data_IF_142788812957
#
_entry.id   IF_142788812957
#
_cell.length_a   1.000
_cell.length_b   1.000
_cell.length_c   1.000
_cell.angle_alpha   90.00
_cell.angle_beta   90.00
_cell.angle_gamma   90.00
#
_symmetry.space_group_name_H-M   'P 1'
#
loop_
_entity.id
_entity.type
_entity.pdbx_description
1 polymer ?
#
# COMPACT_ATOMS: atom_id res chain seq x y z
N UNK A 1 15.20 19.09 57.78
CA UNK A 1 16.23 17.87 56.99
C UNK A 1 14.99 16.50 56.93
N UNK A 2 14.65 15.45 57.67
CA UNK A 2 14.42 14.02 56.56
C UNK A 2 13.56 14.51 55.69
N UNK A 3 12.00 15.28 56.35
CA UNK A 3 11.29 16.30 54.91
C UNK A 3 11.70 16.86 53.90
N UNK A 4 12.74 17.55 53.85
CA UNK A 4 13.19 18.25 52.96
C UNK A 4 13.60 17.37 51.88
N UNK A 5 14.72 16.32 52.53
CA UNK A 5 15.76 15.86 51.88
C UNK A 5 14.73 14.52 51.23
N UNK A 6 13.79 13.97 51.99
CA UNK A 6 12.59 13.51 50.96
C UNK A 6 11.72 14.14 49.76
N UNK A 7 11.58 15.51 50.18
CA UNK A 7 10.79 16.39 48.91
C UNK A 7 11.83 16.48 47.71
N UNK A 8 12.76 16.68 48.21
CA UNK A 8 14.55 17.09 46.87
C UNK A 8 14.35 15.97 46.43
N UNK A 9 14.31 14.57 46.88
CA UNK A 9 14.54 13.53 45.97
C UNK A 9 13.34 13.02 45.73
N UNK A 10 12.06 12.99 45.51
CA UNK A 10 11.23 13.02 44.96
C UNK A 10 11.07 13.90 43.68
N UNK A 11 11.60 15.14 43.84
CA UNK A 11 11.07 16.02 42.99
C UNK A 11 12.36 16.06 42.10
N UNK A 12 13.56 15.72 42.31
CA UNK A 12 14.75 15.15 41.25
C UNK A 12 14.06 13.79 40.61
N UNK A 13 13.48 12.93 41.43
CA UNK A 13 12.89 11.72 40.75
C UNK A 13 12.07 11.88 39.81
N UNK A 14 10.81 12.83 39.84
CA UNK A 14 10.00 13.66 39.34
C UNK A 14 10.59 13.89 37.76
N UNK A 15 11.72 14.92 38.01
CA UNK A 15 12.43 15.59 37.13
C UNK A 15 12.66 14.73 36.08
N UNK A 16 13.77 13.60 36.30
CA UNK A 16 14.46 12.39 35.90
C UNK A 16 13.45 11.80 35.19
N UNK A 17 12.04 11.15 35.67
CA UNK A 17 11.10 10.71 34.96
C UNK A 17 10.58 11.20 34.06
N UNK A 18 10.08 12.94 34.26
CA UNK A 18 9.67 13.68 33.00
C UNK A 18 10.78 13.98 31.75
N UNK A 19 12.11 14.15 31.73
CA UNK A 19 13.37 14.17 30.91
C UNK A 19 13.28 12.72 30.24
N UNK A 20 12.82 10.95 30.85
CA UNK A 20 12.66 10.38 30.10
C UNK A 20 11.43 10.10 29.11
N UNK A 21 10.21 10.78 29.46
CA UNK A 21 8.81 10.42 28.50
C UNK A 21 9.38 11.41 27.69
N UNK A 22 10.31 12.83 28.16
CA UNK A 22 10.21 13.99 26.74
C UNK A 22 10.95 13.32 26.05
N UNK A 23 11.85 12.65 26.16
CA UNK A 23 12.96 11.53 25.14
C UNK A 23 11.38 10.89 24.25
N UNK A 24 11.16 10.02 24.79
CA UNK A 24 10.00 8.78 24.49
C UNK A 24 9.04 9.95 23.18
N UNK A 25 8.85 10.79 23.95
CA UNK A 25 7.60 11.61 23.15
C UNK A 25 8.09 12.16 21.76
N UNK A 26 9.51 12.86 22.14
CA UNK A 26 10.34 13.01 20.30
C UNK A 26 10.68 11.94 19.99
N UNK A 27 10.85 11.04 20.19
CA UNK A 27 11.61 9.66 19.28
C UNK A 27 9.75 9.30 19.25
N UNK A 28 8.76 9.51 19.42
CA UNK A 28 7.60 9.02 19.17
C UNK A 28 7.17 10.22 17.62
N UNK A 29 7.14 11.38 17.96
CA UNK A 29 7.25 12.11 17.03
C UNK A 29 7.74 11.72 15.84
N UNK A 30 9.26 11.79 15.95
CA UNK A 30 9.91 11.29 14.64
C UNK A 30 9.64 10.23 14.43
N UNK A 31 9.56 8.96 14.50
CA UNK A 31 8.60 7.76 13.95
C UNK A 31 7.11 8.26 13.50
N UNK A 32 6.49 9.03 13.82
CA UNK A 32 5.10 9.31 13.23
C UNK A 32 5.59 9.81 11.75
N UNK A 33 6.65 10.67 12.07
CA UNK A 33 6.87 11.75 10.13
C UNK A 33 7.89 10.11 9.24
N UNK A 34 8.21 9.60 9.91
CA UNK A 34 9.04 8.79 9.27
C UNK A 34 7.59 7.38 8.95
N UNK A 35 6.86 7.35 9.95
CA UNK A 35 5.50 6.54 8.74
C UNK A 35 5.25 7.38 7.51
N UNK A 36 4.64 8.99 7.61
CA UNK A 36 3.94 9.47 7.03
C UNK A 36 4.98 9.50 5.76
N UNK A 37 6.18 9.60 5.88
CA UNK A 37 7.07 9.69 4.23
C UNK A 37 6.88 8.20 4.24
N UNK A 38 6.82 7.04 4.30
CA UNK A 38 6.34 5.54 4.03
C UNK A 38 4.68 5.87 3.11
N UNK A 39 3.94 6.23 4.16
CA UNK A 39 2.46 5.72 3.70
C UNK A 39 2.59 6.68 2.37
N UNK A 40 2.97 7.93 2.24
CA UNK A 40 3.26 8.52 1.09
C UNK A 40 3.82 7.66 -0.11
N UNK A 41 4.92 7.21 0.32
CA UNK A 41 5.63 6.55 -0.84
C UNK A 41 5.14 5.37 -1.48
N UNK A 42 4.43 4.70 0.03
CA UNK A 42 3.51 3.36 -0.77
C UNK A 42 2.03 3.56 -2.01
N UNK A 43 2.01 5.09 -1.23
CA UNK A 43 0.42 5.80 -2.36
C UNK A 43 1.18 5.73 -3.58
N UNK A 44 2.54 6.42 -4.18
CA UNK A 44 3.05 6.49 -5.27
C UNK A 44 3.21 5.45 -6.02
N UNK A 45 4.04 4.29 -5.15
CA UNK A 45 3.75 2.68 -5.32
C UNK A 45 2.37 2.75 -6.05
N UNK A 46 1.45 2.33 -5.13
CA UNK A 46 -0.09 2.19 -5.43
C UNK A 46 -0.49 2.59 -7.06
N UNK A 47 -0.34 4.26 -7.02
CA UNK A 47 -0.56 4.54 -8.17
C UNK A 47 0.45 4.20 -9.65
N UNK A 48 1.33 3.77 -9.14
CA UNK A 48 2.42 3.15 -10.11
C UNK A 48 1.87 1.94 -10.23
N UNK A 49 1.12 0.52 -9.97
CA UNK A 49 0.70 -0.69 -10.04
C UNK A 49 -0.23 -0.60 -10.43
N UNK A 50 -1.51 0.86 -10.35
CA UNK A 50 -2.45 1.16 -11.12
C UNK A 50 -2.36 1.20 -12.65
N UNK A 51 -1.28 2.09 -12.97
CA UNK A 51 -1.23 2.42 -14.26
C UNK A 51 -0.51 1.22 -14.92
N UNK A 52 0.26 0.45 -14.71
CA UNK A 52 0.56 -1.07 -15.12
C UNK A 52 -0.35 -1.64 -15.08
N UNK A 53 -1.00 -1.95 -14.35
CA UNK A 53 -2.25 -2.61 -14.30
C UNK A 53 -3.01 -2.79 -15.84
N UNK A 54 -3.76 -0.97 -15.53
CA UNK A 54 -4.27 -0.45 -17.13
C UNK A 54 -3.06 -0.99 -18.20
N UNK A 55 -1.86 -0.60 -18.16
CA UNK A 55 -1.22 -0.78 -19.29
C UNK A 55 -1.36 -2.42 -20.04
N UNK A 56 -1.44 -3.05 -18.91
CA UNK A 56 -1.31 -4.87 -19.30
C UNK A 56 -2.67 -4.92 -20.03
N UNK A 57 -4.08 -4.47 -18.96
CA UNK A 57 -5.24 -4.44 -20.12
C UNK A 57 -5.50 -4.00 -21.01
N UNK A 58 -4.55 -3.16 -21.80
CA UNK A 58 -4.63 -2.50 -22.96
C UNK A 58 -3.40 -3.86 -23.91
N UNK A 59 -2.59 -4.17 -23.66
CA UNK A 59 -1.73 -5.55 -23.86
C UNK A 59 -2.37 -6.51 -24.36
N UNK A 60 -3.91 -6.95 -23.35
CA UNK A 60 -4.62 -8.52 -23.32
C UNK A 60 -5.39 -8.03 -24.54
N UNK A 61 -6.25 -6.41 -24.46
CA UNK A 61 -7.11 -6.33 -25.84
C UNK A 61 -6.82 -6.70 -26.42
N UNK A 62 -5.62 -6.03 -26.85
CA UNK A 62 -4.45 -6.12 -28.26
C UNK A 62 -4.36 -7.44 -28.88
N UNK A 63 -4.19 -8.54 -27.60
CA UNK A 63 -3.99 -10.16 -27.85
C UNK A 63 -5.25 -10.55 -27.88
N UNK A 64 -6.31 -10.48 -27.61
CA UNK A 64 -7.64 -10.81 -27.91
C UNK A 64 -8.25 -10.34 -29.17
N UNK A 65 -8.12 -9.67 -30.31
CA UNK A 65 -8.15 -8.68 -31.14
C UNK A 65 -7.47 -9.34 -32.20
N UNK A 66 -6.27 -9.79 -32.16
CA UNK A 66 -5.23 -10.54 -32.94
C UNK A 66 -5.69 -12.12 -32.57
N UNK A 67 -6.05 -12.62 -31.75
CA UNK A 67 -6.53 -13.76 -31.54
C UNK A 67 -7.65 -14.17 -32.19
N UNK A 68 -9.07 -13.62 -32.32
CA UNK A 68 -9.62 -12.76 -32.87
C UNK A 68 -10.10 -13.09 -34.60
N UNK A 69 -8.81 -11.86 -34.54
CA UNK A 69 -8.55 -12.08 -36.24
C UNK A 69 -8.03 -13.27 -36.79
N UNK A 70 -6.62 -13.48 -35.73
CA UNK A 70 -6.56 -15.18 -36.38
C UNK A 70 -7.48 -16.33 -36.13
N UNK A 71 -8.62 -16.23 -35.92
CA UNK A 71 -9.58 -17.19 -35.49
C UNK A 71 -10.58 -17.08 -37.13
N UNK A 72 -10.98 -16.13 -37.47
CA UNK A 72 -11.67 -15.56 -38.38
C UNK A 72 -10.55 -16.19 -39.67
N UNK A 73 -9.36 -15.73 -39.85
CA UNK A 73 -8.27 -16.46 -40.89
C UNK A 73 -8.36 -18.16 -40.92
N UNK A 74 -8.66 -18.19 -39.66
CA UNK A 74 -8.87 -20.12 -39.65
C UNK A 74 -10.02 -20.12 -40.54
N UNK A 75 -10.57 -19.85 -39.88
CA UNK A 75 -12.35 -20.05 -40.63
C UNK A 75 -12.46 -19.76 -42.22
N UNK A 76 -11.71 -18.66 -42.46
CA UNK A 76 -11.81 -18.32 -44.23
C UNK A 76 -11.37 -19.98 -44.93
N UNK A 77 -9.48 -19.82 -44.27
CA UNK A 77 -8.75 -21.03 -45.11
C UNK A 77 -9.88 -22.38 -44.55
N UNK A 78 -10.17 -22.75 -43.71
CA UNK A 78 -10.97 -24.04 -43.53
C UNK A 78 -12.39 -23.86 -44.51
N UNK A 79 -12.95 -22.79 -44.78
CA UNK A 79 -13.96 -22.59 -46.14
C UNK A 79 -13.33 -23.26 -47.53
N UNK A 80 -12.24 -22.52 -47.57
CA UNK A 80 -11.15 -22.29 -49.23
C UNK A 80 -10.96 -23.91 -49.08
N UNK A 81 -10.40 -24.71 -48.27
CA UNK A 81 -10.03 -26.21 -48.02
C UNK A 81 -11.10 -26.79 -48.35
N UNK A 82 -12.39 -26.33 -47.56
CA UNK A 82 -13.81 -27.33 -47.78
C UNK A 82 -14.23 -27.17 -49.47
N UNK A 83 -13.66 -26.18 -49.97
CA UNK A 83 -14.00 -25.56 -51.63
C UNK A 83 -12.79 -26.82 -52.42
N UNK A 84 -11.86 -26.45 -52.27
CA UNK A 84 -10.79 -27.68 -52.84
C UNK A 84 -11.03 -28.97 -52.58
N UNK A 85 -11.92 -29.46 -52.27
CA UNK A 85 -12.27 -31.11 -51.70
C UNK A 85 -11.42 -32.23 -51.56
N UNK A 86 -11.38 -33.00 -52.30
CA UNK A 86 -9.78 -33.84 -51.54
C UNK A 86 -8.62 -32.97 -51.68
N UNK A 87 -8.19 -31.84 -52.48
CA UNK A 87 -6.95 -31.63 -52.68
C UNK A 87 -6.50 -30.66 -51.38
N UNK A 88 -8.04 -30.21 -50.87
CA UNK A 88 -7.99 -29.56 -49.84
C UNK A 88 -7.39 -30.03 -48.08
N UNK A 89 -7.62 -31.17 -48.34
CA UNK A 89 -7.92 -31.57 -46.98
C UNK A 89 -6.27 -31.54 -45.80
N UNK A 90 -4.99 -31.54 -46.36
CA UNK A 90 -4.48 -30.98 -45.51
C UNK A 90 -4.15 -29.37 -44.97
N UNK A 91 -4.76 -28.73 -45.97
CA UNK A 91 -5.11 -27.44 -45.59
C UNK A 91 -6.28 -26.89 -44.57
N UNK A 92 -7.12 -28.27 -45.02
CA UNK A 92 -8.40 -28.51 -43.42
C UNK A 92 -7.48 -28.73 -42.22
N UNK A 93 -6.66 -29.55 -41.89
CA UNK A 93 -6.51 -29.56 -40.47
C UNK A 93 -5.66 -28.42 -39.99
N UNK A 94 -4.76 -28.00 -41.17
CA UNK A 94 -3.93 -26.42 -40.30
C UNK A 94 -5.25 -25.55 -39.86
N UNK A 95 -5.84 -25.46 -40.97
CA UNK A 95 -7.06 -24.33 -40.43
C UNK A 95 -7.90 -24.63 -39.01
N UNK A 96 -7.93 -25.72 -38.51
CA UNK A 96 -8.73 -26.29 -37.99
C UNK A 96 -7.57 -26.43 -36.18
N UNK A 97 -6.45 -26.44 -36.53
CA UNK A 97 -5.39 -25.95 -35.74
C UNK A 97 -5.18 -24.69 -35.44
N UNK A 98 -5.15 -23.78 -36.00
CA UNK A 98 -5.11 -22.29 -36.38
C UNK A 98 -6.48 -22.14 -35.36
N UNK A 99 -7.40 -22.32 -35.67
CA UNK A 99 -8.93 -21.69 -34.73
C UNK A 99 -8.67 -22.41 -33.26
N UNK A 100 -7.95 -23.53 -33.42
CA UNK A 100 -8.05 -23.96 -31.74
C UNK A 100 -7.17 -23.04 -31.20
N UNK A 101 -5.74 -22.77 -31.84
CA UNK A 101 -4.84 -21.97 -31.15
C UNK A 101 -5.33 -21.10 -31.05
N UNK A 102 -6.18 -19.96 -31.59
CA UNK A 102 -6.81 -18.37 -31.80
C UNK A 102 -7.90 -18.65 -30.32
N UNK A 103 -8.75 -20.36 -30.32
CA UNK A 103 -9.59 -20.29 -28.88
C UNK A 103 -8.84 -20.45 -27.44
N UNK A 104 -7.48 -21.24 -27.30
CA UNK A 104 -6.82 -21.33 -26.13
C UNK A 104 -6.01 -20.05 -26.16
N UNK A 105 -5.43 -19.05 -26.77
CA UNK A 105 -5.43 -17.72 -27.08
C UNK A 105 -6.32 -17.08 -26.44
N UNK A 106 -7.36 -17.23 -26.45
CA UNK A 106 -8.93 -16.11 -25.76
C UNK A 106 -8.77 -16.81 -24.61
N UNK A 107 -9.13 -18.10 -24.27
CA UNK A 107 -8.90 -18.51 -22.34
C UNK A 107 -8.09 -17.75 -22.00
N UNK A 108 -6.55 -18.05 -22.38
CA UNK A 108 -5.51 -17.59 -21.70
C UNK A 108 -5.56 -16.03 -20.89
N UNK A 109 -6.09 -15.77 -22.11
CA UNK A 109 -6.00 -13.65 -22.09
C UNK A 109 -6.94 -13.61 -21.00
N UNK A 110 -8.22 -14.54 -20.61
CA UNK A 110 -9.27 -13.54 -19.94
C UNK A 110 -8.74 -14.46 -18.36
N UNK A 111 -7.99 -15.61 -18.64
CA UNK A 111 -7.41 -15.98 -17.01
C UNK A 111 -6.62 -14.84 -16.62
N UNK A 112 -5.40 -14.20 -17.75
CA UNK A 112 -5.03 -13.21 -16.70
C UNK A 112 -5.62 -12.14 -16.54
N UNK A 113 -6.74 -11.67 -17.40
CA UNK A 113 -7.63 -10.49 -16.99
C UNK A 113 -7.89 -10.58 -15.85
N UNK A 114 -8.64 -11.67 -15.46
CA UNK A 114 -8.94 -12.20 -14.09
C UNK A 114 -7.94 -11.87 -13.07
N UNK A 115 -6.47 -12.01 -13.11
CA UNK A 115 -5.32 -11.57 -12.22
C UNK A 115 -5.31 -10.32 -12.12
N UNK A 116 -5.48 -9.69 -13.54
CA UNK A 116 -5.16 -8.20 -13.46
C UNK A 116 -6.00 -7.03 -12.30
N UNK A 117 -7.29 -8.57 -12.84
CA UNK A 117 -8.52 -7.32 -11.83
C UNK A 117 -8.74 -7.54 -10.85
N UNK A 118 -8.03 -8.84 -10.24
CA UNK A 118 -7.57 -9.12 -8.61
C UNK A 118 -6.51 -8.26 -8.22
N UNK A 119 -5.09 -7.98 -8.68
CA UNK A 119 -3.97 -6.67 -8.40
C UNK A 119 -4.45 -5.33 -8.65
N UNK A 120 -5.49 -5.19 -9.27
CA UNK A 120 -6.53 -3.56 -9.08
C UNK A 120 -7.23 -3.40 -7.82
N UNK A 121 -7.93 -4.50 -7.29
CA UNK A 121 -8.57 -4.79 -6.22
C UNK A 121 -8.03 -4.64 -5.04
N UNK A 122 -6.78 -5.76 -4.85
CA UNK A 122 -5.64 -5.62 -3.95
C UNK A 122 -5.22 -3.90 -3.52
N UNK A 123 -5.05 -3.05 -4.76
CA UNK A 123 -4.21 -2.33 -4.78
C UNK A 123 -5.27 -1.05 -4.15
N UNK A 124 -6.69 -1.09 -4.63
CA UNK A 124 -7.58 -0.39 -3.91
C UNK A 124 -7.45 -0.55 -2.39
N UNK A 125 -7.52 -1.63 -1.89
CA UNK A 125 -7.54 -2.18 -0.72
C UNK A 125 -6.46 -1.39 0.10
N UNK A 126 -5.33 -1.42 -0.89
CA UNK A 126 -4.03 -1.07 0.00
C UNK A 126 -4.23 0.63 0.22
N UNK A 127 -4.97 1.20 -1.28
CA UNK A 127 -5.04 2.48 -0.74
C UNK A 127 -5.92 3.25 0.36
N UNK A 128 -6.65 2.15 0.90
CA UNK A 128 -7.68 2.45 1.73
C UNK A 128 -7.20 2.16 3.47
N UNK A 129 -6.17 1.09 3.11
CA UNK A 129 -5.47 1.08 4.39
C UNK A 129 -4.26 1.92 4.56
N UNK A 130 -3.58 2.53 3.48
CA UNK A 130 -2.88 3.64 3.40
C UNK A 130 -3.61 4.97 4.14
N UNK A 131 -4.79 5.50 3.66
CA UNK A 131 -5.78 6.69 4.02
C UNK A 131 -6.26 6.54 6.10
N UNK A 132 -6.39 5.21 6.19
CA UNK A 132 -6.79 4.94 7.75
C UNK A 132 -5.45 5.15 8.45
N UNK A 133 -4.56 4.06 7.91
CA UNK A 133 -3.23 4.84 8.49
C UNK A 133 -2.75 5.90 8.73
N UNK A 134 -2.77 6.87 7.37
CA UNK A 134 -2.78 8.61 7.75
C UNK A 134 -3.81 8.98 8.91
N UNK A 135 -4.94 8.51 9.51
CA UNK A 135 -5.65 9.48 10.18
C UNK A 135 -4.86 8.75 11.68
N UNK A 136 -4.90 7.24 11.62
CA UNK A 136 -4.41 7.09 12.97
C UNK A 136 -3.19 7.93 13.57
N UNK A 137 -2.32 8.71 12.14
CA UNK A 137 -1.15 8.81 12.77
C UNK A 137 -0.91 10.58 12.85
N UNK A 138 -1.95 10.94 12.32
CA UNK A 138 -2.64 12.73 12.68
C UNK A 138 -3.15 12.64 13.77
N UNK A 139 -3.81 12.17 14.47
CA UNK A 139 -4.62 11.53 15.58
C UNK A 139 -3.26 11.08 16.65
N UNK A 140 -2.46 10.49 16.99
CA UNK A 140 -1.17 9.92 17.38
C UNK A 140 -0.02 11.05 17.56
N UNK A 141 0.27 11.89 16.28
CA UNK A 141 0.36 13.32 16.25
C UNK A 141 0.07 14.08 17.42
N UNK A 142 -1.15 14.34 17.33
CA UNK A 142 -2.12 15.38 18.76
C UNK A 142 -2.14 15.33 19.93
N UNK A 143 -1.52 13.46 19.84
CA UNK A 143 -1.77 12.76 21.19
C UNK A 143 -0.31 13.25 21.78
N UNK A 144 0.63 13.31 21.04
CA UNK A 144 1.90 13.37 21.46
C UNK A 144 2.15 15.03 21.80
N UNK A 145 1.60 15.86 20.90
CA UNK A 145 1.97 17.08 21.00
C UNK A 145 1.18 17.77 22.51
N UNK A 146 -0.45 17.02 23.44
CA UNK A 146 -1.13 16.72 24.46
C UNK A 146 -0.21 16.61 25.70
N UNK A 147 0.68 15.69 25.30
CA UNK A 147 1.98 14.90 26.39
C UNK A 147 3.04 15.63 26.53
N UNK A 148 3.50 16.16 25.46
CA UNK A 148 4.55 17.24 25.68
C UNK A 148 4.01 18.56 26.49
N UNK A 149 3.05 19.07 25.99
CA UNK A 149 2.83 20.17 26.42
C UNK A 149 2.10 20.02 28.58
N UNK A 150 1.86 18.64 28.77
CA UNK A 150 1.81 18.55 29.95
C UNK A 150 3.18 18.39 30.35
N UNK A 151 3.99 17.31 29.84
CA UNK A 151 5.38 17.74 30.36
C UNK A 151 6.07 18.59 30.83
N UNK A 152 5.96 19.67 30.20
CA UNK A 152 5.98 21.39 30.25
C UNK A 152 5.89 21.78 31.16
N UNK A 153 4.28 21.69 31.86
CA UNK A 153 3.35 22.05 32.84
C UNK A 153 3.85 21.09 34.35
N UNK A 154 4.13 20.06 34.18
CA UNK A 154 4.83 18.84 34.79
C UNK A 154 6.45 19.56 35.90
N UNK A 155 7.07 20.02 34.69
CA UNK A 155 8.89 20.53 34.61
C UNK A 155 8.38 22.04 35.81
N UNK A 156 7.58 22.05 35.32
CA UNK A 156 7.39 23.55 35.82
C UNK A 156 6.33 23.49 37.43
N UNK A 157 5.66 22.70 37.69
CA UNK A 157 5.42 22.42 39.09
C UNK A 157 6.60 21.60 39.92
N UNK A 158 7.44 20.05 38.98
CA UNK A 158 8.70 20.04 40.08
C UNK A 158 9.52 20.84 40.33
N UNK A 159 9.71 22.17 39.62
CA UNK A 159 10.68 22.79 39.97
C UNK A 159 9.94 23.94 40.81
N UNK A 160 8.76 24.05 40.86
CA UNK A 160 8.75 24.46 42.23
C UNK A 160 8.30 24.03 43.54
N UNK A 161 8.44 22.88 43.27
CA UNK A 161 8.65 21.27 44.37
C UNK A 161 9.75 21.62 45.06
N UNK A 162 11.11 21.79 44.26
CA UNK A 162 12.04 21.89 43.96
C UNK A 162 12.71 23.22 45.34
N UNK A 163 12.06 24.41 44.98
CA UNK A 163 12.20 25.34 45.60
C UNK A 163 11.61 25.62 46.83
N UNK A 164 10.40 25.00 47.19
CA UNK A 164 9.76 24.97 48.32
C UNK A 164 10.40 24.04 49.31
N UNK A 165 10.91 23.00 48.95
CA UNK A 165 11.82 22.08 49.66
C UNK A 165 12.95 22.81 49.88
N UNK A 166 13.61 23.92 49.42
CA UNK A 166 15.06 24.74 50.23
C UNK A 166 14.27 25.69 50.95
N UNK A 167 12.80 26.01 50.92
CA UNK A 167 12.32 26.81 52.32
C UNK A 167 12.09 25.99 53.63
N UNK A 168 12.24 25.21 53.17
CA UNK A 168 11.44 23.93 54.44
C UNK A 168 12.97 23.45 55.35
#
# INVERSE_FOLDING_TARGET
MDKQMKVMEQADGLSASLQQISASINQMAAGIQDVSCYTKSLLEISHKFQTKARDTEDILKFITDIASQTNMLGLNAAIEAARAGESGRGFSVVAQEIRKMSSNSKDAVENIKQIVDAIINMTHEMTQIIDKTNIIFEEQAAAAQEVSASIEELNATAEVLDEMAKDL
#
